data_IF_171209327215
#
_entry.id   IF_171209327215
#
_cell.length_a   1.000
_cell.length_b   1.000
_cell.length_c   1.000
_cell.angle_alpha   90.00
_cell.angle_beta   90.00
_cell.angle_gamma   90.00
#
_symmetry.space_group_name_H-M   'P 1'
#
loop_
_entity.id
_entity.type
_entity.pdbx_description
1 polymer ?
#
# COMPACT_ATOMS: atom_id res chain seq x y z
N UNK A 1 -10.05 20.54 5.02
CA UNK A 1 -8.58 20.62 4.40
C UNK A 1 -8.28 21.55 5.80
N UNK A 2 -7.08 21.58 6.65
CA UNK A 2 -7.03 21.90 7.99
C UNK A 2 -6.02 23.21 7.49
N UNK A 3 -5.14 23.32 6.79
CA UNK A 3 -3.92 24.25 6.42
C UNK A 3 -3.56 24.19 5.68
N UNK A 4 -3.19 25.22 4.85
CA UNK A 4 -3.21 26.14 3.62
C UNK A 4 -2.26 24.69 2.43
N UNK A 5 -3.43 24.26 1.79
CA UNK A 5 -3.31 22.92 0.89
C UNK A 5 -2.44 21.64 1.58
N UNK A 6 -3.19 21.29 3.17
CA UNK A 6 -2.91 20.21 3.38
C UNK A 6 -4.43 19.69 4.38
N UNK A 7 -4.62 18.28 4.19
CA UNK A 7 -5.27 17.82 5.02
C UNK A 7 -4.83 17.15 5.66
N UNK A 8 -5.52 16.85 6.97
CA UNK A 8 -4.80 15.97 8.22
C UNK A 8 -5.85 14.75 7.69
N UNK A 9 -5.02 13.20 8.32
CA UNK A 9 -5.06 12.44 7.81
C UNK A 9 -6.67 11.71 8.58
N UNK A 10 -7.00 12.39 9.67
CA UNK A 10 -8.14 12.10 10.69
C UNK A 10 -9.23 12.51 9.96
N UNK A 11 -9.11 13.62 9.28
CA UNK A 11 -10.21 14.34 8.66
C UNK A 11 -10.89 13.17 7.11
N UNK A 12 -9.99 11.90 6.85
CA UNK A 12 -10.63 11.10 5.46
C UNK A 12 -11.54 10.03 6.52
N UNK A 13 -12.88 9.92 5.88
CA UNK A 13 -13.79 9.23 6.26
C UNK A 13 -14.12 8.25 5.52
N UNK A 14 -12.87 7.06 6.04
CA UNK A 14 -12.41 5.77 5.32
C UNK A 14 -13.48 4.68 5.38
N UNK A 15 -13.91 4.93 6.62
CA UNK A 15 -15.14 3.76 7.28
C UNK A 15 -16.17 3.76 6.38
N UNK A 16 -16.35 4.96 6.14
CA UNK A 16 -17.78 5.56 5.60
C UNK A 16 -17.68 5.23 3.60
N UNK A 17 -16.71 4.89 3.10
CA UNK A 17 -15.77 5.23 1.99
C UNK A 17 -16.61 3.80 1.41
N UNK A 18 -17.20 4.01 -0.03
CA UNK A 18 -17.77 2.62 -0.92
C UNK A 18 -16.96 1.61 -0.97
N UNK A 19 -16.84 0.49 -0.45
CA UNK A 19 -16.30 -0.56 -0.77
C UNK A 19 -15.87 -1.13 -1.93
N UNK A 20 -14.76 -1.31 -2.17
CA UNK A 20 -14.35 -1.87 -3.47
C UNK A 20 -14.97 -2.79 -4.57
N UNK A 21 -15.57 -3.78 -3.89
CA UNK A 21 -16.23 -4.38 -4.07
C UNK A 21 -15.69 -5.68 -4.97
N UNK A 22 -14.45 -5.20 -5.39
CA UNK A 22 -13.51 -6.62 -6.46
C UNK A 22 -12.11 -6.77 -5.33
N UNK A 23 -11.08 -8.00 -5.27
CA UNK A 23 -10.23 -7.82 -5.40
C UNK A 23 -9.31 -6.88 -5.65
N UNK A 24 -7.97 -6.63 -4.81
CA UNK A 24 -7.15 -5.34 -5.87
C UNK A 24 -6.26 -5.79 -6.91
N UNK A 25 -5.92 -5.07 -7.56
CA UNK A 25 -4.94 -5.22 -8.93
C UNK A 25 -4.26 -4.73 -8.29
N UNK A 26 -3.46 -5.18 -9.53
CA UNK A 26 -1.38 -4.21 -9.06
C UNK A 26 -1.65 -3.02 -9.31
N UNK A 27 -2.57 -2.48 -10.12
CA UNK A 27 -2.94 -0.98 -11.08
C UNK A 27 -3.36 -0.22 -9.73
N UNK A 28 -3.90 -0.77 -8.99
CA UNK A 28 -4.61 0.21 -7.68
C UNK A 28 -3.79 0.74 -6.84
N UNK A 29 -3.91 1.77 -6.47
CA UNK A 29 -3.34 3.09 -5.91
C UNK A 29 -3.32 3.41 -4.27
N UNK A 30 -2.37 3.04 -3.94
CA UNK A 30 -2.41 3.54 -2.33
C UNK A 30 -1.70 5.11 -2.83
N UNK A 31 -1.96 5.63 -1.10
CA UNK A 31 -1.17 6.70 -1.09
C UNK A 31 0.05 6.36 0.45
N UNK A 32 1.20 6.62 0.00
CA UNK A 32 2.33 6.95 1.15
C UNK A 32 3.15 7.87 1.17
N UNK A 33 3.70 8.08 2.26
CA UNK A 33 4.89 9.02 2.78
C UNK A 33 6.03 9.05 2.89
N UNK A 34 6.82 8.85 1.19
CA UNK A 34 8.12 8.70 1.21
C UNK A 34 8.79 9.42 1.69
N UNK A 35 9.46 8.86 2.19
CA UNK A 35 10.67 9.82 2.77
C UNK A 35 10.74 10.17 4.43
N UNK A 36 11.64 10.69 4.58
CA UNK A 36 11.98 10.88 5.96
C UNK A 36 11.53 12.85 6.42
N UNK A 37 11.36 13.43 5.17
CA UNK A 37 10.50 14.64 5.13
C UNK A 37 8.96 14.44 4.79
N UNK A 38 8.39 13.12 4.46
CA UNK A 38 7.03 13.08 4.18
C UNK A 38 6.76 13.61 3.03
N UNK A 39 7.46 13.43 1.63
CA UNK A 39 6.52 13.65 0.92
C UNK A 39 5.37 12.81 0.79
N UNK A 40 4.29 13.02 0.29
CA UNK A 40 2.85 12.31 0.19
C UNK A 40 2.70 11.88 -1.29
N UNK A 41 2.86 10.73 -1.78
CA UNK A 41 2.63 10.13 -3.26
C UNK A 41 1.80 8.93 -3.29
N UNK A 42 1.83 8.68 -4.28
CA UNK A 42 0.75 7.82 -4.97
C UNK A 42 1.72 6.32 -5.76
N UNK A 43 1.17 5.20 -4.86
CA UNK A 43 2.23 3.85 -5.38
C UNK A 43 1.21 2.45 -6.05
N UNK A 44 1.36 2.29 -7.40
CA UNK A 44 0.57 1.14 -7.51
C UNK A 44 0.96 0.07 -6.46
N UNK A 45 0.04 -0.99 -6.53
CA UNK A 45 0.16 -1.98 -5.56
C UNK A 45 1.22 -3.05 -5.95
N UNK A 46 1.60 -3.05 -7.26
CA UNK A 46 2.85 -3.70 -7.70
C UNK A 46 4.03 -3.04 -6.82
N UNK A 47 4.29 -2.17 -6.53
CA UNK A 47 5.31 -1.87 -5.66
C UNK A 47 5.52 -2.70 -4.77
N UNK A 48 4.39 -3.06 -3.83
CA UNK A 48 4.51 -3.23 -2.86
C UNK A 48 4.96 -4.78 -3.17
N UNK A 49 4.62 -5.18 -4.30
CA UNK A 49 4.98 -6.58 -4.56
C UNK A 49 6.60 -6.47 -5.29
N UNK A 50 7.39 -5.21 -5.40
CA UNK A 50 8.49 -5.61 -6.00
C UNK A 50 9.57 -5.39 -4.47
N UNK A 51 8.61 -4.76 -3.45
CA UNK A 51 9.58 -4.32 -2.60
C UNK A 51 9.36 -5.67 -1.42
N UNK A 52 8.42 -6.63 -1.69
CA UNK A 52 8.61 -7.72 -1.07
C UNK A 52 9.76 -8.75 -1.49
N UNK A 53 9.69 -8.97 -2.56
CA UNK A 53 10.52 -9.51 -3.68
C UNK A 53 11.99 -9.29 -2.85
N UNK A 54 12.57 -7.58 -3.52
CA UNK A 54 13.68 -7.14 -2.57
C UNK A 54 14.10 -7.56 -1.24
N UNK A 55 12.89 -7.86 -0.55
CA UNK A 55 13.60 -7.68 0.65
C UNK A 55 13.58 -10.01 0.94
N UNK A 56 13.88 -10.26 -0.06
CA UNK A 56 14.07 -12.29 -0.09
C UNK A 56 12.89 -12.60 -0.34
N UNK A 57 11.73 -12.43 -0.45
CA UNK A 57 10.44 -13.15 -0.67
C UNK A 57 9.74 -13.13 -2.18
N UNK A 58 9.30 -13.84 -2.74
CA UNK A 58 8.71 -14.27 -3.68
C UNK A 58 7.02 -14.81 -3.55
N UNK A 59 6.12 -13.97 -3.62
CA UNK A 59 4.90 -15.28 -3.71
C UNK A 59 4.85 -16.28 -4.29
N UNK A 60 5.46 -16.94 -5.27
CA UNK A 60 5.56 -18.19 -6.01
C UNK A 60 6.73 -19.08 -5.29
N UNK A 61 7.45 -18.39 -4.66
CA UNK A 61 8.79 -19.24 -3.94
C UNK A 61 8.41 -20.24 -3.08
N UNK A 62 8.53 -21.54 -3.42
CA UNK A 62 8.10 -22.89 -2.41
C UNK A 62 8.42 -22.59 -1.24
N UNK A 63 10.08 -22.47 -1.20
CA UNK A 63 10.76 -21.61 0.19
C UNK A 63 9.80 -21.19 1.33
N UNK A 64 9.23 -19.80 0.67
CA UNK A 64 8.72 -18.74 1.55
C UNK A 64 7.47 -19.25 1.85
N UNK A 65 6.81 -20.06 1.00
CA UNK A 65 5.25 -21.09 0.89
C UNK A 65 5.42 -21.35 2.48
N UNK A 66 6.98 -22.87 1.71
CA UNK A 66 6.53 -23.74 3.10
C UNK A 66 6.66 -23.17 4.44
N UNK A 67 7.31 -22.09 4.40
CA UNK A 67 7.43 -21.51 5.94
C UNK A 67 6.19 -21.17 6.37
N UNK A 68 5.49 -20.24 5.82
CA UNK A 68 4.56 -19.48 5.78
C UNK A 68 3.42 -20.77 6.36
N UNK A 69 3.70 -21.96 6.14
CA UNK A 69 2.44 -23.05 6.19
C UNK A 69 2.73 -24.05 7.34
N UNK A 70 4.34 -23.77 7.48
CA UNK A 70 4.87 -24.96 8.21
C UNK A 70 5.30 -23.72 9.81
#
# INVERSE_FOLDING_TARGET
ISTAGKVDIGALEIDGATDIGANLSSTDLIIVDDGANGTERKAALSRISTFIENEGFSKDDPTALAIALG
#
